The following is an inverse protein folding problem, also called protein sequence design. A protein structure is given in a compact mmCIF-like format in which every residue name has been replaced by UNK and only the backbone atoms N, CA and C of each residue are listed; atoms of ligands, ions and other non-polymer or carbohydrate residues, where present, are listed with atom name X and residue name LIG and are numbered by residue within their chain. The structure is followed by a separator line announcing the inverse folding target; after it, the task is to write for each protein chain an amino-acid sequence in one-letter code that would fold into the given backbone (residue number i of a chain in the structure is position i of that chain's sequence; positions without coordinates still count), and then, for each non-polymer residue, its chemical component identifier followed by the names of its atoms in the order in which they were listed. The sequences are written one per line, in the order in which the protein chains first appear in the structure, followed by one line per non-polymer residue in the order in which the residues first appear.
data_IF_562589701617
#
_entry.id   IF_562589701617
#
_cell.length_a   1.000
_cell.length_b   1.000
_cell.length_c   1.000
_cell.angle_alpha   90.00
_cell.angle_beta   90.00
_cell.angle_gamma   90.00
#
_symmetry.space_group_name_H-M   'P 1'
#
loop_
_entity.id
_entity.type
_entity.pdbx_description
1 polymer ?
#
# COMPACT_ATOMS: atom_id res chain seq x y z
N UNK A 1 -13.27 45.64 5.63
CA UNK A 1 -14.00 44.99 5.58
C UNK A 1 -12.68 44.18 4.40
N UNK A 2 -12.30 42.62 5.34
CA UNK A 2 -12.16 41.44 4.72
C UNK A 2 -11.95 40.19 5.52
N UNK A 3 -13.14 39.94 6.51
CA UNK A 3 -12.98 39.01 7.28
C UNK A 3 -13.16 37.29 6.67
N UNK A 4 -12.03 36.89 6.55
CA UNK A 4 -11.39 35.69 5.02
C UNK A 4 -12.19 34.13 6.24
N UNK A 5 -13.70 34.63 6.29
CA UNK A 5 -14.12 33.25 6.91
C UNK A 5 -13.95 32.45 6.05
N UNK A 6 -12.72 31.43 5.79
CA UNK A 6 -12.38 29.90 5.43
C UNK A 6 -13.82 28.97 5.31
N UNK A 7 -14.82 28.79 5.30
CA UNK A 7 -15.82 27.94 5.34
C UNK A 7 -16.02 26.66 4.71
N UNK A 8 -14.46 25.90 6.26
CA UNK A 8 -14.76 24.82 6.30
C UNK A 8 -15.57 23.74 5.96
N UNK A 9 -16.76 23.72 6.35
CA UNK A 9 -18.08 22.91 5.89
C UNK A 9 -18.39 22.83 4.11
N UNK A 10 -17.82 23.89 3.92
CA UNK A 10 -18.21 23.49 1.90
C UNK A 10 -16.84 22.52 1.69
N UNK A 11 -15.59 22.21 2.09
CA UNK A 11 -14.29 21.43 2.20
C UNK A 11 -14.98 19.65 2.33
N UNK A 12 -16.11 19.50 3.40
CA UNK A 12 -16.23 18.19 4.00
C UNK A 12 -16.91 17.63 2.81
N UNK A 13 -18.44 18.46 1.95
CA UNK A 13 -19.22 17.60 1.11
C UNK A 13 -18.07 17.33 -0.04
N UNK A 14 -17.17 17.97 -0.44
CA UNK A 14 -16.10 16.92 -1.45
C UNK A 14 -15.20 15.58 -0.99
N UNK A 15 -15.65 15.34 0.29
CA UNK A 15 -14.56 14.35 0.37
C UNK A 15 -15.68 13.15 -0.05
N UNK A 16 -17.16 13.37 -0.34
CA UNK A 16 -17.97 11.99 -0.26
C UNK A 16 -17.71 11.04 -2.17
N UNK A 17 -17.02 11.49 -2.55
CA UNK A 17 -16.62 10.54 -4.06
C UNK A 17 -15.34 9.63 -3.82
N UNK A 18 -15.59 9.10 -2.39
CA UNK A 18 -14.25 8.09 -1.50
C UNK A 18 -14.45 6.80 -2.96
N UNK A 19 -13.13 6.78 -3.00
CA UNK A 19 -12.35 6.14 -3.99
C UNK A 19 -12.02 4.90 -2.69
N UNK A 20 -12.98 4.45 -2.62
CA UNK A 20 -12.96 3.42 -1.42
C UNK A 20 -12.13 2.06 -2.19
N UNK A 21 -10.63 2.46 -1.75
CA UNK A 21 -9.91 1.21 -1.77
C UNK A 21 -10.37 0.65 -0.10
N UNK A 22 -11.18 -0.32 -0.54
CA UNK A 22 -11.73 -1.09 0.57
C UNK A 22 -10.87 -1.70 1.91
N UNK A 23 -9.26 -1.58 1.40
CA UNK A 23 -8.42 -1.72 2.12
C UNK A 23 -7.44 -0.70 2.49
N UNK A 24 -6.83 -0.67 3.96
CA UNK A 24 -5.87 0.73 3.82
C UNK A 24 -4.86 0.58 3.78
N UNK A 25 -3.67 1.69 3.86
CA UNK A 25 -2.27 1.57 3.78
C UNK A 25 -1.62 0.98 4.94
N UNK A 26 -0.70 0.07 5.21
CA UNK A 26 0.11 -0.74 5.82
C UNK A 26 2.13 -0.30 5.56
N UNK A 27 1.92 0.26 6.82
CA UNK A 27 3.37 0.41 6.93
C UNK A 27 4.22 -1.27 7.81
N UNK A 28 5.42 -1.44 7.05
CA UNK A 28 6.10 -2.21 7.84
C UNK A 28 7.78 -2.19 7.58
N UNK A 29 8.30 -3.00 7.67
CA UNK A 29 9.88 -3.31 8.07
C UNK A 29 9.90 -4.43 7.30
N UNK A 30 10.65 -4.69 6.19
CA UNK A 30 10.97 -6.23 6.22
C UNK A 30 12.24 -6.42 6.42
N UNK A 31 12.32 -7.41 7.15
CA UNK A 31 13.70 -7.76 7.83
C UNK A 31 13.53 -9.00 7.79
N UNK A 32 12.75 -9.81 7.93
CA UNK A 32 12.44 -11.61 8.02
C UNK A 32 12.28 -11.77 9.54
N UNK A 33 11.98 -10.64 9.88
CA UNK A 33 11.07 -10.87 11.80
C UNK A 33 9.62 -11.49 11.39
N UNK A 34 9.01 -10.52 11.11
CA UNK A 34 7.74 -10.68 10.39
C UNK A 34 7.09 -12.26 9.56
N UNK A 35 6.47 -13.03 9.64
CA UNK A 35 6.10 -14.44 8.74
C UNK A 35 5.32 -13.87 7.82
N UNK A 36 6.12 -14.58 6.51
CA UNK A 36 5.34 -13.93 5.28
C UNK A 36 3.42 -14.39 5.55
N UNK A 37 2.91 -15.32 5.97
CA UNK A 37 1.99 -15.12 6.11
C UNK A 37 0.70 -14.19 6.49
N UNK A 38 1.82 -13.03 7.78
CA UNK A 38 1.20 -12.24 8.10
C UNK A 38 1.42 -10.92 7.11
N UNK A 39 2.45 -10.99 6.19
CA UNK A 39 1.73 -9.51 4.68
C UNK A 39 0.60 -9.93 3.89
N UNK A 40 0.55 -11.56 3.90
CA UNK A 40 -0.26 -12.17 3.01
C UNK A 40 -2.14 -11.74 3.53
N UNK A 41 -1.91 -12.03 4.49
CA UNK A 41 -3.05 -11.56 5.25
C UNK A 41 -3.26 -10.16 5.33
N UNK A 42 -2.78 -9.27 5.12
CA UNK A 42 -3.11 -8.00 5.25
C UNK A 42 -3.17 -7.94 3.87
N UNK A 43 -2.23 -8.26 2.86
CA UNK A 43 -2.79 -8.23 1.28
C UNK A 43 -3.96 -8.74 0.92
N UNK A 44 -4.55 -9.76 1.43
CA UNK A 44 -5.71 -10.73 1.32
C UNK A 44 -6.93 -9.61 2.18
N UNK A 45 -6.92 -8.89 3.19
CA UNK A 45 -7.84 -7.92 3.33
C UNK A 45 -8.01 -6.54 2.47
N UNK A 46 -7.36 -7.08 1.14
CA UNK A 46 -7.44 -5.32 0.38
C UNK A 46 -6.48 -4.63 1.06
N UNK A 47 -5.90 -4.61 1.76
CA UNK A 47 -4.69 -3.68 2.14
C UNK A 47 -3.19 -3.46 1.19
N UNK A 48 -2.84 -2.26 1.20
CA UNK A 48 -1.67 -2.16 0.40
C UNK A 48 -0.68 -1.80 1.29
N UNK A 49 0.76 -2.62 1.13
CA UNK A 49 1.56 -2.77 2.00
C UNK A 49 3.04 -1.96 1.34
N UNK A 50 3.41 -0.79 2.40
CA UNK A 50 4.38 -0.15 1.88
C UNK A 50 5.65 -0.78 3.20
N UNK A 51 6.84 -1.64 2.72
CA UNK A 51 7.78 -2.23 3.33
C UNK A 51 9.06 -1.62 3.09
N UNK A 52 9.59 -1.19 4.42
CA UNK A 52 11.02 -0.38 3.97
C UNK A 52 12.11 -1.79 4.28
N UNK A 53 12.58 -2.28 3.15
CA UNK A 53 13.48 -3.37 3.34
C UNK A 53 14.92 -3.19 3.76
N UNK A 54 14.90 -3.81 4.67
CA UNK A 54 16.37 -4.41 5.35
C UNK A 54 17.01 -5.31 5.00
N UNK A 55 17.63 -5.58 3.86
CA UNK A 55 18.24 -6.70 3.81
C UNK A 55 17.97 -6.98 1.92
N UNK A 56 18.10 -8.00 1.56
CA UNK A 56 17.83 -8.67 0.19
C UNK A 56 16.30 -8.72 0.07
N UNK A 57 15.64 -8.14 -0.55
CA UNK A 57 14.43 -7.94 -1.36
C UNK A 57 13.95 -9.27 -1.69
N UNK A 58 14.74 -10.15 -2.85
CA UNK A 58 14.22 -11.25 -3.23
C UNK A 58 14.51 -12.77 -2.20
N UNK A 59 15.45 -12.36 -1.30
CA UNK A 59 14.94 -13.35 -0.19
C UNK A 59 14.16 -13.40 0.59
N UNK A 60 14.13 -11.83 0.98
CA UNK A 60 12.53 -11.67 2.01
C UNK A 60 11.55 -11.87 1.18
N UNK A 61 11.15 -11.25 0.76
CA UNK A 61 9.77 -11.46 -0.05
C UNK A 61 9.77 -12.61 -1.23
N UNK A 62 10.47 -13.80 -1.01
CA UNK A 62 10.69 -15.14 -1.59
C UNK A 62 9.11 -15.55 -1.24
N UNK A 63 8.93 -15.64 0.08
CA UNK A 63 7.91 -16.07 1.27
C UNK A 63 6.30 -15.98 0.87
N UNK A 64 6.10 -14.78 0.08
CA UNK A 64 5.03 -14.27 -0.09
C UNK A 64 4.96 -13.70 -1.79
N UNK A 65 6.49 -13.33 -2.05
CA UNK A 65 5.44 -12.88 -3.38
C UNK A 65 5.39 -13.69 -4.65
N UNK A 66 5.64 -14.83 -4.57
CA UNK A 66 4.82 -15.69 -5.41
C UNK A 66 3.19 -15.99 -4.86
N UNK A 67 2.95 -16.08 -3.66
CA UNK A 67 1.36 -15.99 -3.52
C UNK A 67 0.42 -14.51 -4.34
N UNK A 68 1.26 -13.18 -3.89
CA UNK A 68 0.76 -12.13 -3.98
C UNK A 68 0.20 -11.95 -5.67
N UNK A 69 1.51 -12.85 -6.50
CA UNK A 69 1.19 -12.74 -7.81
C UNK A 69 0.29 -13.77 -8.57
N UNK A 70 0.50 -14.88 -7.30
CA UNK A 70 -1.21 -15.95 -8.37
C UNK A 70 -2.50 -15.54 -7.72
N UNK A 71 -2.08 -14.44 -6.92
CA UNK A 71 -3.55 -14.08 -6.28
C UNK A 71 -3.84 -12.71 -7.26
N UNK A 72 -3.31 -12.39 -8.28
CA UNK A 72 -3.76 -11.11 -9.08
C UNK A 72 -3.48 -9.65 -8.25
N UNK A 73 -2.26 -9.61 -7.45
CA UNK A 73 -1.62 -8.66 -6.86
C UNK A 73 -0.46 -8.07 -7.46
N UNK A 74 0.29 -7.31 -7.17
CA UNK A 74 1.42 -6.44 -7.92
C UNK A 74 2.71 -6.19 -6.37
N UNK A 75 4.09 -6.09 -7.23
CA UNK A 75 5.13 -5.87 -5.98
C UNK A 75 6.09 -4.83 -6.80
N UNK A 76 6.42 -3.96 -6.44
CA UNK A 76 7.24 -3.31 -6.56
C UNK A 76 8.31 -2.64 -5.65
N UNK A 77 9.64 -2.67 -5.93
CA UNK A 77 10.61 -2.33 -5.07
C UNK A 77 11.12 -0.78 -5.80
N UNK A 78 11.19 0.20 -5.10
CA UNK A 78 11.67 1.43 -4.99
C UNK A 78 12.22 1.64 -4.36
N UNK A 79 13.68 2.71 -4.04
CA UNK A 79 14.22 2.96 -3.32
C UNK A 79 14.52 2.73 -1.74
N UNK A 80 14.72 0.84 -1.92
CA UNK A 80 14.49 0.43 -0.57
C UNK A 80 13.64 0.40 0.09
N UNK A 81 12.34 0.39 -0.39
CA UNK A 81 10.81 0.49 -0.23
C UNK A 81 10.32 -0.56 -1.21
N UNK A 82 9.84 -2.13 -0.46
CA UNK A 82 8.84 -3.17 -1.32
C UNK A 82 7.08 -2.47 -1.18
N UNK A 83 6.71 -1.89 -2.31
CA UNK A 83 5.25 -2.19 -2.24
C UNK A 83 4.41 -3.26 -2.82
N UNK A 84 3.38 -3.66 -2.01
CA UNK A 84 2.87 -4.98 -2.32
C UNK A 84 1.37 -4.38 -2.56
N UNK A 85 0.78 -4.69 -3.67
CA UNK A 85 -0.65 -3.80 -3.93
C UNK A 85 -1.23 -5.19 -3.88
N UNK A 86 -2.43 -5.41 -3.50
CA UNK A 86 -3.81 -6.22 -3.71
C UNK A 86 -4.18 -6.40 -5.23
N UNK A 87 -4.91 -7.01 -5.51
CA UNK A 87 -5.83 -7.44 -6.62
C UNK A 87 -7.02 -6.32 -6.26
N UNK A 88 -7.14 -5.70 -7.85
CA UNK A 88 -7.65 -4.38 -7.86
C UNK A 88 -6.78 -2.94 -7.95
N UNK A 89 -5.87 -3.16 -7.03
CA UNK A 89 -4.86 -2.08 -6.74
C UNK A 89 -3.95 -1.65 -7.71
N UNK A 90 -3.79 -0.79 -8.48
CA UNK A 90 -3.06 -0.13 -9.50
C UNK A 90 -1.99 0.42 -8.96
N UNK A 91 -0.74 0.64 -9.14
CA UNK A 91 1.03 1.33 -8.56
C UNK A 91 1.59 2.20 -9.89
N UNK A 92 1.49 3.00 -10.09
CA UNK A 92 1.82 3.84 -11.16
C UNK A 92 3.64 3.89 -11.06
N UNK A 93 3.85 3.24 -12.04
CA UNK A 93 5.50 3.44 -12.15
C UNK A 93 6.42 4.51 -13.20
N UNK A 94 4.99 5.09 -13.94
CA UNK A 94 5.66 5.95 -15.04
C UNK A 94 6.52 7.22 -14.73
N UNK A 95 6.26 7.43 -13.58
CA UNK A 95 7.10 9.02 -13.52
C UNK A 95 7.50 8.73 -12.47
N UNK A 96 8.53 7.50 -12.08
CA UNK A 96 10.04 7.62 -11.79
C UNK A 96 11.06 7.79 -12.29
#
# INVERSE_FOLDING_TARGET
MSDFDLDLRAVEEHIDEELEIEGSVVLGVLDGTTPAAEWLEVISKGNLLVLNVEGDVNELASGFARDVKESGGSLIHFRGFLLVAPPGVDVSTERL
#
